data_IF_796139384145
#
_entry.id   IF_796139384145
#
_cell.length_a   1.000
_cell.length_b   1.000
_cell.length_c   1.000
_cell.angle_alpha   90.00
_cell.angle_beta   90.00
_cell.angle_gamma   90.00
#
_symmetry.space_group_name_H-M   'P 1'
#
loop_
_entity.id
_entity.type
_entity.pdbx_description
1 polymer ?
#
# COMPACT_ATOMS: atom_id res chain seq x y z
N UNK A 1 2.97 17.29 17.67
CA UNK A 1 2.83 15.56 17.95
C UNK A 1 4.30 15.47 16.92
N UNK A 2 4.62 14.16 17.72
CA UNK A 2 6.20 13.26 16.80
C UNK A 2 5.75 12.64 15.96
N UNK A 3 5.34 13.03 14.65
CA UNK A 3 4.62 12.30 13.72
C UNK A 3 6.08 11.81 13.05
N UNK A 4 5.86 10.20 12.65
CA UNK A 4 6.59 9.43 11.41
C UNK A 4 5.40 8.81 10.78
N UNK A 5 6.36 8.99 9.58
CA UNK A 5 5.55 8.48 8.29
C UNK A 5 6.20 7.07 7.93
N UNK A 6 5.88 5.77 7.99
CA UNK A 6 6.11 4.54 7.26
C UNK A 6 5.64 4.33 5.81
N UNK A 7 6.14 3.99 4.67
CA UNK A 7 5.97 3.33 3.41
C UNK A 7 6.38 2.17 3.29
N UNK A 8 5.27 1.02 3.11
CA UNK A 8 5.82 -0.13 2.93
C UNK A 8 5.79 -0.08 1.43
N UNK A 9 7.00 -0.61 0.81
CA UNK A 9 7.83 -0.72 -0.52
C UNK A 9 8.32 -2.10 -0.63
N UNK A 10 7.03 -3.06 -0.56
CA UNK A 10 7.11 -4.33 -0.29
C UNK A 10 6.61 -4.71 -2.03
N UNK A 11 6.67 -6.38 -2.12
CA UNK A 11 5.93 -6.94 -3.36
C UNK A 11 6.48 -6.30 -4.53
N UNK A 12 6.02 -7.41 -6.05
CA UNK A 12 6.58 -6.87 -6.73
C UNK A 12 5.32 -6.19 -7.82
N UNK A 13 4.18 -6.62 -7.91
CA UNK A 13 2.94 -6.22 -8.70
C UNK A 13 3.20 -6.67 -9.96
N UNK A 14 3.25 -8.13 -10.07
CA UNK A 14 3.68 -8.90 -11.34
C UNK A 14 2.20 -8.74 -12.42
N UNK A 15 1.29 -8.76 -11.51
CA UNK A 15 0.28 -8.43 -12.54
C UNK A 15 0.53 -7.32 -13.41
N UNK A 16 1.12 -6.31 -13.96
CA UNK A 16 1.91 -5.30 -14.48
C UNK A 16 2.49 -5.35 -15.00
N UNK A 17 3.02 -6.92 -15.17
CA UNK A 17 4.11 -7.06 -16.43
C UNK A 17 3.82 -6.24 -17.74
N UNK A 18 4.61 -5.85 -18.73
CA UNK A 18 6.01 -5.53 -18.75
C UNK A 18 5.72 -4.89 -17.60
N UNK A 19 5.43 -3.56 -17.54
CA UNK A 19 5.79 -2.33 -16.71
C UNK A 19 6.43 -2.76 -14.89
N UNK A 20 5.87 -3.66 -14.73
CA UNK A 20 6.63 -3.96 -12.79
C UNK A 20 7.55 -5.35 -13.32
N UNK A 21 8.63 -5.73 -12.85
CA UNK A 21 9.00 -6.76 -12.73
C UNK A 21 10.23 -7.14 -11.83
N UNK A 22 10.92 -8.27 -11.50
CA UNK A 22 11.15 -8.44 -10.17
C UNK A 22 12.23 -7.53 -9.94
N UNK A 23 12.99 -6.94 -10.96
CA UNK A 23 14.39 -6.04 -11.00
C UNK A 23 13.80 -4.37 -10.90
N UNK A 24 12.45 -4.32 -11.11
CA UNK A 24 12.26 -2.44 -10.67
C UNK A 24 10.11 -3.27 -10.49
N UNK A 25 10.04 -3.39 -9.67
CA UNK A 25 8.62 -3.63 -8.82
C UNK A 25 7.87 -2.10 -9.28
N UNK A 26 6.33 -2.77 -9.43
CA UNK A 26 5.47 -1.83 -9.49
C UNK A 26 5.38 -0.43 -8.71
N UNK A 27 5.49 -0.07 -7.45
CA UNK A 27 5.92 1.04 -6.36
C UNK A 27 7.14 2.07 -7.43
N UNK A 28 7.84 1.63 -7.73
CA UNK A 28 8.90 2.19 -8.47
C UNK A 28 8.67 2.20 -10.44
N UNK A 29 7.38 2.67 -10.40
CA UNK A 29 7.35 2.63 -11.73
C UNK A 29 6.16 3.66 -11.69
N UNK A 30 6.00 4.48 -12.95
CA UNK A 30 5.45 5.49 -13.19
C UNK A 30 4.38 5.07 -13.65
N UNK A 31 3.08 4.10 -13.09
CA UNK A 31 1.89 3.68 -13.65
C UNK A 31 1.06 4.19 -14.26
N UNK A 32 0.98 5.82 -13.63
CA UNK A 32 -0.16 6.76 -13.94
C UNK A 32 0.19 7.27 -15.00
N UNK A 33 1.25 7.42 -15.64
CA UNK A 33 2.17 8.02 -16.70
C UNK A 33 2.09 9.48 -16.30
N UNK A 34 2.44 10.14 -15.25
CA UNK A 34 2.44 11.50 -14.80
C UNK A 34 3.38 12.25 -14.48
N UNK A 35 4.89 10.96 -14.40
CA UNK A 35 6.49 11.53 -13.98
C UNK A 35 6.94 11.05 -13.26
N UNK A 36 5.87 10.70 -11.88
CA UNK A 36 6.64 10.24 -10.74
C UNK A 36 5.73 8.71 -10.78
N UNK A 37 7.25 7.75 -9.82
CA UNK A 37 6.80 6.74 -9.47
C UNK A 37 5.68 6.93 -8.69
N UNK A 38 4.86 5.64 -8.01
CA UNK A 38 3.72 5.53 -7.17
C UNK A 38 4.65 5.55 -5.60
N UNK A 39 5.80 5.09 -5.47
CA UNK A 39 6.55 5.93 -4.23
C UNK A 39 6.89 7.48 -4.27
N UNK A 40 7.21 7.89 -5.01
CA UNK A 40 7.35 9.05 -4.99
C UNK A 40 6.29 9.87 -4.83
N UNK A 41 4.72 9.56 -5.81
CA UNK A 41 3.17 10.24 -5.42
C UNK A 41 2.81 9.92 -3.85
N UNK A 42 3.12 8.77 -3.65
CA UNK A 42 2.58 8.09 -1.49
C UNK A 42 4.07 9.16 -0.85
N UNK A 43 5.28 9.16 -0.93
CA UNK A 43 6.11 10.12 -0.44
C UNK A 43 5.60 11.63 -0.53
N UNK A 44 4.91 12.14 -1.68
CA UNK A 44 4.50 13.21 -1.64
C UNK A 44 3.34 13.83 -0.89
N UNK A 45 2.49 13.05 -0.73
CA UNK A 45 1.23 13.14 -0.01
C UNK A 45 1.51 13.17 1.12
N UNK A 46 2.62 12.93 1.73
CA UNK A 46 2.84 13.10 3.35
C UNK A 46 3.93 14.62 3.48
N UNK A 47 3.62 15.51 2.31
CA UNK A 47 4.20 16.87 2.77
C UNK A 47 3.29 17.53 3.41
N UNK A 48 4.09 18.26 4.75
CA UNK A 48 2.67 18.95 5.78
C UNK A 48 2.33 17.83 6.55
N UNK A 49 2.35 16.79 6.24
CA UNK A 49 1.66 15.56 7.54
C UNK A 49 3.50 15.53 8.99
N UNK A 50 4.43 15.33 8.31
CA UNK A 50 5.80 14.90 9.14
C UNK A 50 7.09 15.48 8.09
N UNK A 51 8.07 15.96 8.98
CA UNK A 51 9.19 16.76 8.32
C UNK A 51 9.97 15.28 7.62
N UNK A 52 10.30 15.93 6.78
CA UNK A 52 11.39 14.75 5.50
C UNK A 52 12.27 13.95 6.59
N UNK A 53 12.54 13.94 7.46
CA UNK A 53 13.68 13.39 8.26
C UNK A 53 13.10 12.26 9.35
N UNK A 54 11.46 12.29 9.40
CA UNK A 54 10.56 11.29 10.14
C UNK A 54 9.69 10.61 8.72
N UNK A 55 9.95 10.78 7.53
CA UNK A 55 9.53 9.59 6.85
C UNK A 55 10.29 8.60 6.14
N UNK A 56 9.82 7.25 6.54
CA UNK A 56 10.52 6.06 6.33
C UNK A 56 9.97 5.38 5.27
N UNK A 57 10.87 4.39 4.38
CA UNK A 57 10.77 3.21 3.87
C UNK A 57 11.00 1.68 4.22
N UNK A 58 10.26 1.09 4.06
CA UNK A 58 10.74 -0.32 4.45
C UNK A 58 10.44 -1.19 3.09
N UNK A 59 11.60 -1.35 3.24
CA UNK A 59 12.03 -2.62 1.43
C UNK A 59 12.63 -3.17 1.21
N UNK A 60 12.35 -4.43 0.46
CA UNK A 60 13.29 -5.53 0.20
C UNK A 60 15.00 -4.83 0.10
N UNK A 61 15.88 -5.51 0.61
CA UNK A 61 17.58 -5.21 0.22
C UNK A 61 17.28 -5.07 -0.99
N UNK A 62 17.20 -5.33 -1.83
CA UNK A 62 17.69 -5.78 -3.27
C UNK A 62 17.13 -3.92 -4.12
N UNK A 63 16.46 -3.96 -3.12
CA UNK A 63 15.67 -2.17 -3.79
C UNK A 63 15.95 -1.19 -3.35
N UNK A 64 16.73 -0.93 -2.18
CA UNK A 64 17.43 0.25 -1.70
C UNK A 64 18.03 1.06 -2.13
N UNK A 65 18.46 0.88 -3.49
CA UNK A 65 19.34 1.62 -4.12
C UNK A 65 18.14 2.76 -5.46
N UNK A 66 16.64 1.86 -5.88
CA UNK A 66 15.84 2.86 -6.38
C UNK A 66 15.07 3.30 -5.38
N UNK A 67 15.17 3.05 -4.05
CA UNK A 67 14.81 4.09 -2.77
C UNK A 67 15.35 5.83 -3.21
N UNK A 68 16.47 5.29 -3.06
CA UNK A 68 17.93 6.15 -3.17
C UNK A 68 17.37 7.24 -4.31
N UNK A 69 17.35 6.43 -5.39
CA UNK A 69 17.42 7.09 -6.48
C UNK A 69 15.78 7.65 -6.50
N UNK A 70 14.87 7.25 -6.30
CA UNK A 70 13.54 8.15 -6.09
C UNK A 70 13.55 9.07 -5.02
N UNK A 71 13.80 8.78 -3.86
CA UNK A 71 13.76 9.58 -3.05
C UNK A 71 15.55 10.26 -2.24
N UNK A 72 15.97 10.88 -3.18
CA UNK A 72 17.54 11.29 -2.66
C UNK A 72 17.11 12.14 -1.24
N UNK A 73 16.08 12.82 -0.89
CA UNK A 73 16.35 13.36 0.12
C UNK A 73 16.12 12.87 1.28
N UNK A 74 15.54 11.76 1.09
CA UNK A 74 15.38 10.84 2.44
C UNK A 74 16.60 10.06 3.20
N UNK A 75 16.35 10.68 4.89
CA UNK A 75 17.84 10.18 5.20
C UNK A 75 18.22 8.70 5.37
N UNK A 76 19.42 8.46 5.19
CA UNK A 76 19.84 6.91 4.78
C UNK A 76 19.27 6.12 5.99
N UNK A 77 19.37 6.56 7.08
CA UNK A 77 18.66 5.71 8.64
C UNK A 77 17.31 5.55 8.48
N UNK A 78 16.73 6.13 7.42
CA UNK A 78 15.16 5.88 7.28
C UNK A 78 14.79 5.17 6.28
N UNK A 79 15.36 4.55 5.91
CA UNK A 79 15.65 3.37 4.42
C UNK A 79 15.73 1.95 5.24
N UNK A 80 14.51 1.05 5.49
CA UNK A 80 14.71 0.08 5.82
C UNK A 80 14.86 -1.05 4.86
N UNK A 81 15.96 -2.03 6.00
CA UNK A 81 16.20 -2.90 4.17
C UNK A 81 15.59 -4.38 5.31
N UNK A 82 14.70 -4.76 4.63
CA UNK A 82 14.39 -6.28 4.47
C UNK A 82 15.17 -7.27 4.10
N UNK A 83 16.14 -8.36 4.76
CA UNK A 83 16.41 -9.27 4.08
C UNK A 83 15.71 -10.52 3.27
N UNK A 84 14.73 -10.62 3.93
CA UNK A 84 13.96 -11.24 2.99
C UNK A 84 12.39 -10.66 2.99
N UNK A 85 11.22 -11.18 1.95
CA UNK A 85 10.14 -11.32 2.66
C UNK A 85 8.92 -12.00 3.54
N UNK A 86 8.28 -11.39 4.32
CA UNK A 86 7.82 -11.80 5.64
C UNK A 86 6.23 -11.27 5.70
N UNK A 87 5.86 -10.58 4.47
CA UNK A 87 4.14 -9.97 4.74
C UNK A 87 4.36 -8.55 5.80
N UNK A 88 2.86 -8.31 6.15
CA UNK A 88 3.19 -7.03 6.53
C UNK A 88 4.00 -6.92 7.61
N UNK A 89 3.27 -7.64 9.16
CA UNK A 89 3.60 -7.52 10.18
C UNK A 89 4.98 -7.34 10.66
N UNK A 90 5.60 -8.44 10.13
CA UNK A 90 7.35 -8.67 10.50
C UNK A 90 7.77 -6.83 9.80
N UNK A 91 7.51 -6.64 8.93
CA UNK A 91 7.46 -4.96 7.85
C UNK A 91 7.35 -3.83 9.26
N UNK A 92 6.13 -3.83 9.63
CA UNK A 92 5.68 -3.42 10.59
C UNK A 92 6.52 -2.72 11.63
N UNK A 93 6.55 -4.41 12.22
CA UNK A 93 7.37 -4.54 13.54
C UNK A 93 8.52 -3.98 13.51
N UNK A 94 9.59 -3.95 12.45
CA UNK A 94 10.78 -3.89 12.42
C UNK A 94 11.08 -2.18 12.17
N UNK A 95 9.75 -1.62 11.43
CA UNK A 95 9.73 -0.34 11.51
C UNK A 95 10.10 0.42 13.04
N UNK A 96 8.98 -0.03 13.35
CA UNK A 96 7.46 0.42 14.55
C UNK A 96 8.83 0.56 15.72
N UNK A 97 9.51 -0.56 16.48
CA UNK A 97 10.52 -0.87 17.05
C UNK A 97 11.90 -0.13 16.88
N UNK A 98 12.30 0.40 15.45
CA UNK A 98 13.56 0.73 14.99
C UNK A 98 13.30 2.69 15.54
N UNK A 99 11.82 2.51 15.22
CA UNK A 99 11.59 4.29 15.36
C UNK A 99 11.32 4.42 17.08
N UNK A 100 11.14 3.52 17.74
CA UNK A 100 10.84 3.89 19.08
C UNK A 100 11.91 3.67 19.72
N UNK A 101 12.56 2.71 19.43
CA UNK A 101 14.08 3.36 20.23
C UNK A 101 14.87 4.68 20.34
N UNK A 102 14.58 4.95 19.40
CA UNK A 102 14.79 6.45 19.18
C UNK A 102 14.21 7.53 19.90
N UNK A 103 12.13 7.26 19.14
CA UNK A 103 11.36 8.50 19.79
C UNK A 103 10.06 7.33 19.83
N UNK A 104 10.23 7.31 21.52
CA UNK A 104 9.55 6.36 22.35
C UNK A 104 7.58 6.70 22.29
N UNK A 105 7.79 8.18 21.98
CA UNK A 105 6.21 9.05 21.92
C UNK A 105 5.70 9.27 20.60
N UNK A 106 6.48 8.51 19.42
CA UNK A 106 6.22 9.06 18.06
C UNK A 106 4.31 8.38 17.75
N UNK A 107 4.06 8.80 17.26
CA UNK A 107 2.52 8.88 16.06
C UNK A 107 2.83 8.63 14.98
N UNK A 108 2.47 7.07 14.50
CA UNK A 108 2.71 6.51 13.61
C UNK A 108 1.35 6.81 12.54
N UNK A 109 1.97 6.83 11.11
CA UNK A 109 1.07 6.59 10.13
C UNK A 109 1.75 5.35 9.01
N UNK A 110 1.05 4.22 8.78
CA UNK A 110 1.85 3.08 7.90
C UNK A 110 1.16 3.08 6.98
N UNK A 111 1.38 3.07 5.91
CA UNK A 111 1.13 3.24 4.71
C UNK A 111 1.03 2.15 3.25
N UNK A 112 0.60 1.76 2.57
CA UNK A 112 1.27 0.96 0.90
C UNK A 112 1.86 2.25 0.71
N UNK A 113 2.69 1.21 -0.72
CA UNK A 113 3.43 2.23 -1.40
C UNK A 113 2.85 2.68 -2.84
N UNK A 114 1.55 2.20 -3.11
CA UNK A 114 1.81 1.55 -4.79
C UNK A 114 0.06 1.91 -4.48
N UNK A 115 -0.71 2.94 -3.63
CA UNK A 115 -1.96 2.82 -4.09
C UNK A 115 -2.65 4.33 -4.47
N UNK A 116 -3.34 4.37 -5.22
CA UNK A 116 -4.17 5.44 -6.20
C UNK A 116 -4.81 6.21 -5.05
N UNK A 117 -4.35 8.13 -4.91
CA UNK A 117 -5.29 9.03 -4.20
C UNK A 117 -5.61 10.20 -5.64
N UNK A 118 -6.89 10.31 -5.62
CA UNK A 118 -7.48 11.22 -6.13
C UNK A 118 -7.03 12.86 -5.23
N UNK A 119 -7.12 12.85 -4.59
CA UNK A 119 -7.38 14.22 -3.80
C UNK A 119 -6.29 14.19 -2.32
N UNK A 120 -5.06 14.72 -2.43
CA UNK A 120 -3.79 14.62 -1.59
C UNK A 120 -4.27 15.45 -0.55
N UNK A 121 -5.49 17.05 -0.45
CA UNK A 121 -5.60 17.58 0.53
C UNK A 121 -6.57 16.88 1.35
N UNK A 122 -7.88 16.10 0.85
CA UNK A 122 -8.93 15.35 1.98
C UNK A 122 -8.04 14.44 2.08
N UNK A 123 -7.12 13.42 1.71
CA UNK A 123 -6.29 12.67 2.08
C UNK A 123 -5.32 12.82 3.50
N UNK A 124 -4.66 14.14 3.04
CA UNK A 124 -4.18 14.80 4.20
C UNK A 124 -5.01 15.14 5.77
N UNK A 125 -6.04 15.72 5.08
CA UNK A 125 -7.31 16.05 6.17
C UNK A 125 -7.59 15.15 7.32
N UNK A 126 -7.46 13.56 6.52
CA UNK A 126 -8.38 12.40 6.94
C UNK A 126 -7.15 12.02 7.79
N UNK A 127 -6.23 12.21 7.69
CA UNK A 127 -4.76 11.35 8.55
C UNK A 127 -4.32 12.19 9.65
N UNK A 128 -4.65 13.96 9.29
CA UNK A 128 -4.94 14.24 10.75
C UNK A 128 -5.67 14.27 11.82
N UNK A 129 -6.96 14.00 11.17
CA UNK A 129 -8.36 13.73 12.21
C UNK A 129 -7.59 12.41 12.58
N UNK A 130 -7.51 11.08 12.10
CA UNK A 130 -7.03 10.03 12.43
C UNK A 130 -5.57 9.90 13.27
N UNK A 131 -4.64 10.57 13.31
CA UNK A 131 -3.60 11.02 14.31
C UNK A 131 -4.65 11.54 15.28
N UNK A 132 -5.45 12.60 15.16
CA UNK A 132 -5.64 13.45 16.79
C UNK A 132 -6.08 12.23 17.08
N UNK A 133 -6.92 11.46 16.51
CA UNK A 133 -7.44 10.55 17.74
C UNK A 133 -6.79 9.24 18.36
N UNK A 134 -5.87 8.52 17.48
CA UNK A 134 -4.90 7.76 17.88
C UNK A 134 -4.15 8.59 19.16
N UNK A 135 -3.36 9.90 19.11
CA UNK A 135 -2.87 9.80 20.33
C UNK A 135 -3.64 10.27 21.66
N UNK A 136 -5.09 10.38 21.63
CA UNK A 136 -5.86 10.16 23.08
C UNK A 136 -5.59 8.94 23.67
N UNK A 137 -4.70 7.93 23.53
CA UNK A 137 -5.13 6.29 24.19
C UNK A 137 -4.63 5.43 23.28
N UNK A 138 -4.62 4.59 23.79
CA UNK A 138 -4.37 2.95 23.14
C UNK A 138 -5.80 2.88 22.17
N UNK A 139 -5.38 3.01 20.63
CA UNK A 139 -6.21 2.95 19.91
C UNK A 139 -5.42 3.11 18.49
N UNK A 140 -6.38 2.28 17.69
CA UNK A 140 -5.64 1.90 16.36
C UNK A 140 -6.69 2.39 15.22
N UNK A 141 -6.05 2.85 14.38
CA UNK A 141 -7.35 3.84 13.49
C UNK A 141 -6.86 3.38 12.18
N UNK A 142 -7.72 2.84 11.18
CA UNK A 142 -7.65 3.02 9.55
C UNK A 142 -8.33 3.35 9.25
N UNK A 143 -7.59 3.42 8.11
CA UNK A 143 -8.61 4.80 6.65
C UNK A 143 -9.56 2.99 5.68
N UNK A 144 -11.00 3.83 6.28
CA UNK A 144 -12.22 2.42 5.21
C UNK A 144 -12.41 3.52 4.04
N UNK A 145 -12.63 2.60 2.81
CA UNK A 145 -13.01 2.63 1.88
C UNK A 145 -14.14 2.16 1.24
N UNK A 146 -15.24 2.63 0.91
CA UNK A 146 -16.72 2.53 0.83
C UNK A 146 -16.49 1.65 -0.30
N UNK A 147 -17.05 0.29 -0.33
CA UNK A 147 -17.30 -0.77 -1.50
C UNK A 147 -17.93 -0.55 -2.80
N UNK A 148 -17.74 -0.56 -3.80
CA UNK A 148 -18.37 -0.46 -4.98
C UNK A 148 -18.91 -1.70 -5.48
N UNK A 149 -18.02 -2.75 -5.26
CA UNK A 149 -17.93 -4.47 -6.07
C UNK A 149 -17.84 -5.04 -4.60
N UNK A 150 -18.21 -6.72 -4.65
CA UNK A 150 -18.17 -7.29 -3.65
C UNK A 150 -16.33 -7.64 -4.55
N UNK A 151 -15.09 -7.57 -3.55
CA UNK A 151 -14.24 -7.16 -4.08
C UNK A 151 -13.65 -8.75 -2.62
N UNK A 152 -13.06 -9.49 -3.38
CA UNK A 152 -12.08 -10.78 -2.52
C UNK A 152 -10.88 -10.21 -1.97
N UNK A 153 -10.25 -9.58 -2.69
CA UNK A 153 -8.57 -9.17 -2.43
C UNK A 153 -8.62 -8.33 -1.40
N UNK A 154 -9.58 -7.88 -0.75
CA UNK A 154 -9.35 -6.47 0.13
C UNK A 154 -9.88 -7.18 1.78
N UNK A 155 -9.16 -6.82 2.74
CA UNK A 155 -10.21 -6.86 3.64
C UNK A 155 -11.46 -6.00 3.92
N UNK A 156 -12.53 -6.51 5.20
CA UNK A 156 -13.61 -5.65 5.38
C UNK A 156 -13.51 -5.40 6.49
N UNK A 157 -14.37 -4.29 6.82
CA UNK A 157 -14.26 -3.61 8.52
C UNK A 157 -15.71 -3.31 8.51
N UNK A 158 -16.19 -3.94 9.38
CA UNK A 158 -17.51 -3.71 10.02
C UNK A 158 -17.64 -2.45 10.49
N UNK A 159 -18.23 -1.29 10.27
CA UNK A 159 -18.70 0.00 10.92
C UNK A 159 -19.56 -0.31 12.56
N UNK A 160 -19.46 -0.14 13.68
CA UNK A 160 -19.81 -0.17 15.03
C UNK A 160 -20.56 1.40 15.02
N UNK A 161 -20.15 1.47 16.46
CA UNK A 161 -20.19 3.39 17.14
C UNK A 161 -19.75 4.00 16.60
N UNK A 162 -20.61 5.37 16.34
CA UNK A 162 -19.78 6.51 16.12
C UNK A 162 -18.71 7.12 17.38
N UNK A 163 -17.75 7.57 17.08
CA UNK A 163 -16.89 8.20 18.00
C UNK A 163 -16.28 9.29 17.70
N UNK A 164 -15.50 9.92 19.37
CA UNK A 164 -15.07 11.52 18.61
C UNK A 164 -16.21 12.23 18.32
N UNK A 165 -15.28 13.86 18.47
CA UNK A 165 -16.24 14.81 18.53
C UNK A 165 -17.45 14.83 17.57
N UNK A 166 -17.06 15.11 16.41
CA UNK A 166 -18.01 14.87 14.97
C UNK A 166 -18.16 13.51 14.57
N UNK A 167 -18.52 12.22 14.73
CA UNK A 167 -18.62 11.07 15.14
C UNK A 167 -18.62 10.73 13.72
N UNK A 168 -17.30 10.72 13.05
CA UNK A 168 -17.22 10.17 11.85
C UNK A 168 -16.20 9.24 12.08
N UNK A 169 -15.70 9.12 13.03
CA UNK A 169 -14.43 7.94 13.52
C UNK A 169 -15.88 6.66 13.98
N UNK A 170 -15.58 5.54 13.73
CA UNK A 170 -16.70 4.58 13.90
C UNK A 170 -15.46 3.61 14.60
N UNK A 171 -15.64 2.87 16.07
CA UNK A 171 -15.19 1.34 16.73
C UNK A 171 -15.63 0.64 15.12
N UNK A 172 -14.81 -0.31 15.19
CA UNK A 172 -14.41 -1.29 14.58
C UNK A 172 -15.26 -2.70 15.07
N UNK A 173 -16.71 -3.27 14.63
CA UNK A 173 -17.20 -3.68 15.15
C UNK A 173 -16.55 -5.77 14.80
N UNK A 174 -16.23 -5.54 13.70
CA UNK A 174 -15.54 -6.67 13.18
C UNK A 174 -14.27 -6.19 12.15
N UNK A 175 -13.23 -6.96 11.89
CA UNK A 175 -12.08 -7.13 10.74
C UNK A 175 -12.11 -8.58 10.26
N UNK A 176 -12.63 -8.52 8.58
CA UNK A 176 -12.54 -9.92 7.89
C UNK A 176 -11.56 -9.66 6.92
N UNK A 177 -10.11 -10.39 6.91
CA UNK A 177 -8.98 -10.40 6.01
C UNK A 177 -10.05 -11.09 4.39
N UNK A 178 -9.42 -10.79 3.22
CA UNK A 178 -10.18 -11.71 1.81
C UNK A 178 -11.30 -12.40 2.42
N UNK A 179 -12.37 -12.28 2.55
CA UNK A 179 -13.19 -13.14 2.75
C UNK A 179 -13.51 -13.59 1.29
N UNK A 180 -14.06 -14.88 1.24
CA UNK A 180 -14.77 -15.36 0.00
C UNK A 180 -15.96 -14.64 -0.81
N UNK A 181 -16.61 -15.14 -2.10
CA UNK A 181 -17.23 -14.00 -2.59
C UNK A 181 -18.97 -13.71 -2.02
N UNK A 182 -19.17 -14.91 -1.79
CA UNK A 182 -20.35 -14.54 -1.28
C UNK A 182 -20.48 -13.83 -0.02
N UNK A 183 -19.80 -14.04 0.80
CA UNK A 183 -19.44 -12.82 2.19
C UNK A 183 -19.14 -11.80 1.62
N UNK A 184 -18.60 -11.35 0.49
CA UNK A 184 -18.38 -10.32 -0.06
C UNK A 184 -19.34 -9.32 -0.24
N UNK A 185 -20.33 -10.69 -1.14
CA UNK A 185 -21.67 -9.75 -1.53
C UNK A 185 -22.17 -9.52 -0.18
N UNK A 186 -22.28 -10.23 0.54
CA UNK A 186 -23.53 -9.80 1.95
C UNK A 186 -22.80 -8.66 2.21
N UNK A 187 -21.69 -8.35 2.35
CA UNK A 187 -21.03 -6.81 3.27
C UNK A 187 -21.52 -6.14 2.30
N UNK A 188 -21.70 -6.20 0.74
CA UNK A 188 -21.55 -5.17 0.14
C UNK A 188 -23.24 -4.91 0.43
N UNK A 189 -23.97 -5.75 0.10
CA UNK A 189 -25.75 -5.71 0.59
C UNK A 189 -25.81 -4.86 1.95
N UNK A 190 -25.38 -5.55 2.92
CA UNK A 190 -25.11 -5.37 4.38
C UNK A 190 -24.84 -3.37 4.34
N UNK A 191 -24.30 -2.82 3.62
CA UNK A 191 -24.28 -1.50 3.51
C UNK A 191 -23.19 -1.08 5.20
N UNK A 192 -23.02 -1.51 5.79
CA UNK A 192 -21.78 -0.71 6.72
C UNK A 192 -20.49 -1.74 7.12
N UNK A 193 -20.46 -1.76 5.66
CA UNK A 193 -18.77 -2.49 5.67
C UNK A 193 -18.16 -0.86 4.98
N UNK A 194 -16.62 -1.51 5.18
CA UNK A 194 -15.54 -0.57 4.32
C UNK A 194 -14.46 -1.43 3.77
N UNK A 195 -13.76 -1.32 2.98
CA UNK A 195 -12.46 -1.93 2.95
C UNK A 195 -11.53 -1.23 3.41
N UNK A 196 -10.59 -1.98 3.93
CA UNK A 196 -9.42 -1.58 4.30
C UNK A 196 -8.12 -1.14 3.59
N UNK A 197 -7.89 0.21 3.32
CA UNK A 197 -6.83 0.53 2.99
C UNK A 197 -5.68 0.17 2.92
N UNK A 198 -5.24 -0.23 4.27
CA UNK A 198 -4.21 -0.82 4.32
C UNK A 198 -3.37 0.44 4.93
N UNK A 199 -4.19 1.52 5.42
CA UNK A 199 -3.19 2.68 6.15
C UNK A 199 -3.68 3.05 7.10
N UNK A 200 -2.82 2.77 8.45
CA UNK A 200 -2.69 2.39 9.38
C UNK A 200 -2.33 3.36 10.44
N UNK A 201 -2.93 4.27 11.52
CA UNK A 201 -2.57 5.13 12.35
C UNK A 201 -2.50 4.86 13.95
N UNK A 202 -1.65 4.81 14.54
CA UNK A 202 -1.40 4.50 16.48
C UNK A 202 -0.20 5.07 16.67
N UNK A 203 -0.18 5.14 17.87
CA UNK A 203 1.38 5.25 18.75
C UNK A 203 2.01 4.06 18.75
N UNK A 204 3.62 4.42 18.83
CA UNK A 204 4.87 3.41 18.40
C UNK A 204 4.39 2.63 19.88
N UNK A 205 3.70 2.87 21.09
CA UNK A 205 3.79 2.40 22.35
C UNK A 205 2.25 1.26 22.19
N UNK A 206 1.09 1.87 21.35
CA UNK A 206 0.23 1.22 21.23
C UNK A 206 0.14 -0.09 20.33
N UNK A 207 1.11 -0.09 18.96
CA UNK A 207 1.43 -1.17 18.45
C UNK A 207 2.71 -2.00 18.75
N UNK A 208 3.72 -1.68 19.96
CA UNK A 208 4.06 -2.45 19.76
C UNK A 208 3.49 -3.67 21.09
N UNK A 209 3.05 -2.84 22.08
CA UNK A 209 1.49 -3.40 23.04
C UNK A 209 1.20 -4.47 22.18
N UNK A 210 0.52 -4.06 21.00
CA UNK A 210 -0.60 -4.53 20.26
C UNK A 210 0.35 -6.15 19.69
N UNK A 211 1.61 -6.13 19.32
CA UNK A 211 1.66 -7.13 18.53
C UNK A 211 2.78 -7.89 19.83
N UNK A 212 3.30 -7.66 21.00
CA UNK A 212 3.52 -7.89 22.23
C UNK A 212 2.16 -9.19 22.83
N UNK A 213 1.31 -8.61 23.02
CA UNK A 213 -0.17 -9.29 23.43
C UNK A 213 -0.91 -10.27 22.00
N UNK A 214 -0.45 -9.85 21.01
CA UNK A 214 -1.26 -10.91 19.87
C UNK A 214 -0.41 -11.61 18.98
N UNK A 215 0.96 -11.39 18.93
CA UNK A 215 2.20 -11.81 18.13
C UNK A 215 3.42 -11.92 19.11
N UNK A 216 3.40 -12.84 20.78
CA UNK A 216 4.58 -12.25 21.31
C UNK A 216 5.69 -12.99 20.77
N UNK A 217 5.66 -14.07 19.63
CA UNK A 217 7.34 -14.89 18.94
C UNK A 217 7.76 -13.42 18.38
N UNK A 218 7.07 -12.93 17.21
CA UNK A 218 7.58 -11.48 16.91
C UNK A 218 8.12 -10.35 17.54
N UNK A 219 6.95 -10.39 18.50
CA UNK A 219 7.86 -8.90 19.33
C UNK A 219 8.89 -9.53 19.66
N UNK A 220 9.15 -11.12 20.55
CA UNK A 220 10.40 -11.56 20.74
C UNK A 220 11.87 -11.36 19.94
N UNK A 221 11.35 -11.46 18.97
CA UNK A 221 12.65 -11.31 17.77
C UNK A 221 13.13 -9.87 17.64
N UNK A 222 11.68 -8.94 17.55
CA UNK A 222 12.28 -8.05 17.37
C UNK A 222 12.88 -6.86 18.51
N UNK A 223 12.21 -7.54 19.67
CA UNK A 223 13.22 -7.33 20.63
C UNK A 223 14.84 -7.99 20.94
N UNK A 224 15.09 -8.83 20.64
CA UNK A 224 16.36 -9.53 20.14
C UNK A 224 17.39 -8.68 19.58
N UNK A 225 16.85 -7.85 18.24
CA UNK A 225 17.41 -7.19 17.36
C UNK A 225 17.66 -5.57 17.67
N UNK A 226 16.33 -5.09 18.63
CA UNK A 226 16.30 -3.82 19.03
C UNK A 226 17.99 -3.13 19.29
N UNK A 227 18.74 -3.95 20.12
CA UNK A 227 20.23 -3.90 20.65
C UNK A 227 20.75 -3.17 19.50
N UNK A 228 20.83 -3.71 18.38
CA UNK A 228 21.85 -3.67 17.24
C UNK A 228 21.19 -2.58 16.24
N UNK A 229 19.95 -1.47 16.61
CA UNK A 229 19.66 -1.10 15.78
C UNK A 229 20.51 0.27 15.66
N UNK A 230 20.56 1.21 14.43
CA UNK A 230 21.81 1.91 14.70
C UNK A 230 23.05 1.50 15.10
N UNK A 231 23.60 0.59 14.55
CA UNK A 231 24.59 0.23 15.06
C UNK A 231 25.46 -0.11 13.59
N UNK A 232 26.57 -0.62 13.59
CA UNK A 232 27.63 -1.13 12.73
C UNK A 232 27.30 -2.97 12.63
N UNK A 233 26.01 -3.51 13.87
CA UNK A 233 25.79 -5.00 13.55
C UNK A 233 24.52 -5.06 13.00
N UNK A 234 23.83 -4.10 12.75
CA UNK A 234 22.31 -3.94 12.49
C UNK A 234 22.26 -4.68 11.22
N UNK A 235 22.65 -4.81 10.12
CA UNK A 235 22.78 -5.62 9.33
C UNK A 235 23.09 -6.90 9.31
N UNK A 236 23.90 -7.08 10.47
CA UNK A 236 24.46 -8.52 10.10
C UNK A 236 23.06 -9.60 11.73
N UNK A 237 22.42 -8.59 12.27
CA UNK A 237 21.49 -9.31 13.61
C UNK A 237 20.02 -9.51 12.91
N UNK A 238 19.47 -8.21 12.06
CA UNK A 238 18.65 -8.66 11.35
C UNK A 238 18.61 -9.36 10.06
N UNK A 239 20.09 -9.49 9.44
CA UNK A 239 20.13 -10.61 8.76
C UNK A 239 19.59 -12.09 8.54
N UNK A 240 20.03 -12.51 10.41
CA UNK A 240 20.08 -13.19 10.81
C UNK A 240 18.71 -13.76 11.61
N UNK A 241 17.90 -12.77 12.46
CA UNK A 241 16.80 -12.81 12.78
C UNK A 241 15.11 -12.80 12.17
N UNK A 242 15.41 -11.32 11.28
CA UNK A 242 14.37 -11.13 10.80
C UNK A 242 13.45 -12.48 9.67
N UNK A 243 14.83 -13.57 9.21
CA UNK A 243 14.18 -14.62 8.49
C UNK A 243 13.65 -15.56 9.19
N UNK A 244 13.49 -15.53 10.25
CA UNK A 244 12.93 -16.60 11.00
C UNK A 244 11.57 -15.97 11.40
N UNK A 245 11.06 -14.90 10.91
CA UNK A 245 10.31 -14.34 11.85
C UNK A 245 8.60 -15.15 10.97
N UNK A 246 7.83 -15.23 11.59
CA UNK A 246 6.59 -16.09 10.79
C UNK A 246 6.22 -14.82 9.27
N UNK A 247 5.48 -15.46 8.11
CA UNK A 247 5.05 -14.62 7.07
C UNK A 247 3.57 -14.44 7.39
N UNK A 248 3.20 -13.78 8.24
CA UNK A 248 2.08 -13.03 8.37
C UNK A 248 1.67 -11.68 7.94
N UNK A 249 0.41 -10.87 7.77
CA UNK A 249 -0.13 -9.55 7.82
C UNK A 249 -0.27 -9.05 9.19
N UNK A 250 0.10 -8.16 9.21
CA UNK A 250 -0.78 -6.88 10.34
C UNK A 250 -2.11 -7.28 11.08
N UNK A 251 -2.85 -7.85 9.40
CA UNK A 251 -4.35 -7.93 9.85
C UNK A 251 -4.86 -9.20 10.59
N UNK A 252 -3.91 -10.33 10.56
CA UNK A 252 -4.56 -11.71 10.94
C UNK A 252 -3.26 -11.02 12.27
N UNK A 253 -2.67 -10.69 12.50
CA UNK A 253 -1.45 -10.41 13.86
C UNK A 253 -2.17 -9.96 15.10
N UNK A 254 -2.73 -8.82 14.43
CA UNK A 254 -3.32 -8.05 15.30
C UNK A 254 -5.12 -7.46 14.95
N UNK A 255 -4.86 -6.87 13.73
CA UNK A 255 -6.39 -6.04 13.20
C UNK A 255 -7.40 -7.19 13.73
N UNK A 256 -7.65 -8.30 13.07
CA UNK A 256 -8.56 -9.50 13.27
C UNK A 256 -8.74 -9.56 15.07
N UNK A 257 -7.77 -9.04 16.01
CA UNK A 257 -7.89 -10.12 17.27
C UNK A 257 -7.66 -8.69 18.49
N UNK A 258 -8.02 -7.71 17.93
CA UNK A 258 -7.90 -6.08 19.18
C UNK A 258 -9.43 -5.86 18.81
N UNK A 259 -9.69 -5.39 20.10
CA UNK A 259 -10.46 -4.51 20.60
C UNK A 259 -10.92 -3.19 20.70
N UNK A 260 -9.60 -2.60 20.12
CA UNK A 260 -9.47 -0.99 20.54
C UNK A 260 -9.16 -0.56 19.17
N UNK A 261 -9.79 -0.95 17.74
CA UNK A 261 -9.84 -0.72 16.65
C UNK A 261 -10.90 0.07 16.09
N UNK A 262 -10.59 1.43 15.32
CA UNK A 262 -11.25 1.90 14.77
C UNK A 262 -11.18 2.60 13.47
N UNK A 263 -12.23 2.92 12.48
CA UNK A 263 -11.92 3.38 11.17
C UNK A 263 -12.50 4.88 10.56
N UNK A 264 -11.83 5.42 9.88
CA UNK A 264 -11.92 6.83 9.42
C UNK A 264 -12.76 6.58 7.96
N UNK A 265 -14.01 6.61 7.52
CA UNK A 265 -14.27 6.37 6.20
C UNK A 265 -13.53 7.51 5.36
N UNK A 266 -12.96 7.22 4.69
CA UNK A 266 -12.11 8.15 3.59
C UNK A 266 -12.94 9.48 2.85
N UNK A 267 -12.76 10.08 2.95
CA UNK A 267 -13.29 11.72 2.10
C UNK A 267 -12.71 12.02 0.69
N UNK A 268 -11.68 11.05 0.71
CA UNK A 268 -10.92 10.87 -1.17
C UNK A 268 -11.50 9.67 -1.81
N UNK A 269 -11.31 9.38 -3.06
CA UNK A 269 -11.16 8.19 -3.70
C UNK A 269 -9.64 7.46 -3.68
N UNK A 270 -10.05 6.08 -3.82
CA UNK A 270 -9.03 5.63 -3.47
C UNK A 270 -8.78 4.04 -4.54
N UNK A 271 -7.63 3.39 -4.86
CA UNK A 271 -7.66 2.18 -5.63
C UNK A 271 -6.20 1.81 -5.06
N UNK A 272 -6.11 0.14 -4.85
CA UNK A 272 -4.74 -0.66 -4.65
C UNK A 272 -4.19 -0.62 -6.12
N UNK A 273 -4.71 -0.47 -7.09
CA UNK A 273 -4.36 0.07 -8.41
C UNK A 273 -3.64 -1.63 -8.71
N UNK A 274 -4.25 -2.55 -8.39
CA UNK A 274 -4.07 -4.25 -8.05
C UNK A 274 -4.21 -4.75 -9.94
N UNK A 275 -4.93 -3.94 -10.66
CA UNK A 275 -4.73 -4.67 -11.67
C UNK A 275 -5.22 -3.61 -13.09
N UNK A 276 -4.61 -3.85 -14.43
CA UNK A 276 -5.11 -2.97 -15.40
C UNK A 276 -6.36 -2.54 -15.64
N UNK A 277 -7.31 -3.62 -15.31
CA UNK A 277 -8.35 -2.86 -15.19
C UNK A 277 -8.76 -2.11 -14.01
N UNK A 278 -8.87 -2.20 -13.19
CA UNK A 278 -8.49 -0.96 -12.01
C UNK A 278 -7.54 0.33 -12.64
N UNK A 279 -6.90 0.08 -13.41
CA UNK A 279 -5.75 1.48 -13.50
C UNK A 279 -6.67 1.79 -14.71
N UNK A 280 -7.58 1.44 -15.70
CA UNK A 280 -8.39 1.92 -16.72
C UNK A 280 -9.11 2.75 -16.33
N UNK A 281 -10.03 2.44 -15.20
CA UNK A 281 -10.89 3.24 -14.51
C UNK A 281 -10.83 4.64 -13.85
N UNK A 282 -9.27 4.47 -13.08
CA UNK A 282 -8.80 5.87 -13.22
C UNK A 282 -8.16 6.86 -13.86
N UNK A 283 -8.44 6.38 -15.21
CA UNK A 283 -7.86 7.00 -16.50
C UNK A 283 -9.16 7.48 -17.03
N UNK A 284 -8.11 8.86 -17.67
CA UNK A 284 -9.28 9.46 -18.41
C UNK A 284 -9.46 8.34 -19.91
N UNK A 285 -10.93 8.45 -20.67
CA UNK A 285 -11.04 7.85 -21.61
C UNK A 285 -11.72 8.66 -22.46
N UNK A 286 -11.74 8.05 -23.94
CA UNK A 286 -12.10 8.36 -24.88
C UNK A 286 -13.53 7.84 -24.82
N UNK A 287 -14.47 8.22 -26.17
CA UNK A 287 -15.59 7.86 -26.17
C UNK A 287 -16.12 6.85 -26.65
N UNK A 288 -14.82 5.53 -27.17
CA UNK A 288 -14.88 4.12 -27.28
C UNK A 288 -14.60 3.89 -25.99
N UNK A 289 -14.43 4.38 -25.03
CA UNK A 289 -14.28 3.58 -23.88
C UNK A 289 -12.44 3.19 -23.34
N UNK A 290 -11.74 3.78 -24.52
CA UNK A 290 -10.14 3.36 -24.53
C UNK A 290 -9.48 4.47 -23.32
N UNK A 291 -8.85 3.71 -22.62
CA UNK A 291 -7.49 4.18 -21.59
C UNK A 291 -6.31 4.30 -21.91
N UNK A 292 -5.45 5.58 -22.69
CA UNK A 292 -4.05 5.80 -23.06
C UNK A 292 -3.50 6.42 -22.49
N UNK A 293 -1.90 5.52 -22.54
CA UNK A 293 -0.97 6.34 -21.44
C UNK A 293 0.35 5.97 -22.85
N UNK A 294 0.49 7.69 -23.50
CA UNK A 294 1.51 7.40 -24.29
C UNK A 294 1.52 8.59 -25.53
N UNK A 295 2.11 9.36 -26.03
CA UNK A 295 1.78 10.10 -26.99
C UNK A 295 1.85 9.77 -28.60
N UNK A 296 2.06 9.09 -29.00
CA UNK A 296 2.02 8.67 -30.34
C UNK A 296 1.73 7.01 -30.80
N UNK A 297 0.32 7.21 -30.03
CA UNK A 297 -1.21 6.09 -30.54
C UNK A 297 -1.85 6.31 -30.42
N UNK A 298 -2.17 5.35 -32.04
CA UNK A 298 -3.43 5.49 -32.84
C UNK A 298 -4.19 4.12 -32.93
N UNK A 299 -5.55 4.97 -32.26
CA UNK A 299 -6.38 3.77 -32.22
C UNK A 299 -7.68 3.63 -33.27
N UNK A 300 -7.67 2.54 -34.18
CA UNK A 300 -8.62 2.25 -35.16
C UNK A 300 -9.58 1.32 -34.62
N UNK A 301 -10.98 1.38 -35.00
CA UNK A 301 -11.97 0.61 -34.56
C UNK A 301 -11.79 -0.33 -32.98
N UNK A 302 -11.40 0.38 -32.17
CA UNK A 302 -10.99 -0.06 -30.76
C UNK A 302 -11.62 0.17 -29.75
N UNK A 303 -12.19 -0.43 -28.82
CA UNK A 303 -13.02 0.01 -27.85
C UNK A 303 -12.99 -0.63 -26.94
N UNK A 304 -13.08 -0.06 -25.68
CA UNK A 304 -12.45 -0.54 -23.97
C UNK A 304 -11.75 -1.11 -23.63
N UNK A 305 -10.17 -0.55 -24.41
CA UNK A 305 -9.09 -0.83 -24.12
C UNK A 305 -8.39 -0.33 -23.40
N UNK A 306 -7.33 -0.85 -22.50
CA UNK A 306 -6.11 -0.24 -22.05
C UNK A 306 -5.00 0.10 -22.90
N UNK A 307 -4.15 1.19 -23.45
CA UNK A 307 -2.81 1.47 -23.71
C UNK A 307 -2.06 1.92 -22.99
N UNK A 308 -0.96 1.22 -22.35
CA UNK A 308 0.00 2.16 -21.65
C UNK A 308 1.36 1.81 -22.61
N UNK A 309 1.87 2.69 -23.15
CA UNK A 309 3.18 3.10 -24.50
C UNK A 309 3.59 4.22 -24.14
N UNK A 310 3.87 4.62 -23.20
CA UNK A 310 4.71 6.13 -22.74
C UNK A 310 5.81 6.26 -24.23
N UNK A 311 6.76 5.19 -23.74
CA UNK A 311 8.09 5.43 -24.83
C UNK A 311 7.85 4.85 -25.81
N UNK A 312 6.94 4.62 -26.32
CA UNK A 312 6.58 3.81 -27.99
C UNK A 312 7.16 4.96 -29.15
N UNK A 313 7.60 4.77 -30.04
CA UNK A 313 7.77 5.77 -31.18
C UNK A 313 6.99 6.01 -31.98
N UNK A 314 6.18 4.94 -32.27
CA UNK A 314 5.15 5.12 -32.84
C UNK A 314 3.63 3.81 -32.54
N UNK A 315 2.58 3.73 -32.34
CA UNK A 315 2.09 2.56 -31.84
C UNK A 315 0.55 2.53 -32.95
N UNK A 316 0.09 1.84 -33.93
CA UNK A 316 -1.53 1.68 -34.07
C UNK A 316 -1.96 0.13 -33.88
N UNK A 317 -3.05 0.42 -33.93
CA UNK A 317 -3.95 -0.53 -32.98
C UNK A 317 -4.74 -0.42 -33.86
N UNK A 318 -5.47 -1.81 -34.43
CA UNK A 318 -6.97 -2.09 -34.96
C UNK A 318 -7.67 -2.99 -34.54
N UNK A 319 -8.80 -2.63 -34.50
CA UNK A 319 -9.72 -4.09 -34.43
C UNK A 319 -10.11 -4.70 -32.67
N UNK A 320 -9.05 -3.33 -31.97
CA UNK A 320 -9.08 -4.14 -30.31
C UNK A 320 -10.29 -4.24 -29.67
N UNK A 321 -10.78 -4.98 -29.02
CA UNK A 321 -12.04 -5.60 -27.93
C UNK A 321 -11.84 -5.55 -26.37
N UNK A 322 -11.83 -4.82 -25.38
CA UNK A 322 -11.80 -5.47 -23.55
C UNK A 322 -10.18 -5.65 -23.82
N UNK A 323 -9.07 -4.74 -24.60
CA UNK A 323 -7.79 -5.52 -24.36
C UNK A 323 -7.16 -4.68 -23.57
N UNK A 324 -5.98 -5.34 -22.77
CA UNK A 324 -4.74 -5.02 -22.53
C UNK A 324 -3.33 -4.62 -23.56
N UNK A 325 -2.90 -3.59 -23.87
CA UNK A 325 -1.71 -3.57 -24.91
C UNK A 325 -0.62 -2.65 -23.67
N UNK A 326 0.52 -3.34 -23.57
CA UNK A 326 1.44 -2.70 -22.85
C UNK A 326 2.67 -2.73 -23.46
N UNK A 327 3.60 -1.88 -24.06
CA UNK A 327 4.87 -1.93 -24.80
C UNK A 327 5.80 -1.72 -23.38
N UNK A 328 6.93 -1.99 -22.86
CA UNK A 328 8.01 -1.26 -22.57
C UNK A 328 9.68 -1.41 -22.09
N UNK A 329 10.21 -0.86 -22.72
CA UNK A 329 11.78 -1.72 -22.99
C UNK A 329 11.83 -2.53 -24.28
N UNK A 330 10.97 -2.60 -25.11
CA UNK A 330 10.82 -3.50 -26.13
C UNK A 330 10.31 -4.67 -25.81
N UNK A 331 9.44 -4.92 -24.65
CA UNK A 331 8.51 -5.85 -24.22
C UNK A 331 7.53 -5.59 -24.48
N UNK A 332 6.66 -6.28 -25.04
CA UNK A 332 5.05 -6.19 -26.12
C UNK A 332 4.42 -6.97 -24.77
N UNK A 333 3.22 -6.74 -23.96
CA UNK A 333 2.17 -7.58 -23.74
C UNK A 333 0.82 -7.30 -24.83
N UNK A 334 -0.12 -8.40 -25.18
CA UNK A 334 -1.36 -8.04 -25.52
C UNK A 334 -1.93 -8.91 -25.58
N UNK A 335 -3.00 -8.82 -24.30
CA UNK A 335 -4.34 -10.02 -24.08
C UNK A 335 -5.50 -9.34 -23.78
N UNK A 336 -6.28 -9.67 -23.27
CA UNK A 336 -7.87 -9.54 -23.17
C UNK A 336 -7.98 -9.12 -21.63
N UNK A 337 -8.13 -8.13 -21.59
CA UNK A 337 -8.92 -7.66 -19.93
C UNK A 337 -9.26 -8.58 -19.21
N UNK A 338 -10.41 -9.49 -19.53
CA UNK A 338 -10.94 -10.47 -18.76
C UNK A 338 -9.33 -11.60 -18.04
N UNK A 339 -8.16 -11.80 -18.87
CA UNK A 339 -7.24 -12.49 -18.49
C UNK A 339 -6.37 -11.82 -17.69
N UNK A 340 -6.51 -10.74 -17.37
CA UNK A 340 -5.51 -9.90 -16.11
C UNK A 340 -4.73 -10.48 -15.47
N UNK A 341 -6.05 -11.55 -14.69
CA UNK A 341 -5.28 -11.60 -13.28
C UNK A 341 -4.10 -13.07 -13.63
N UNK A 342 -3.69 -13.85 -15.11
CA UNK A 342 -3.05 -15.00 -15.27
C UNK A 342 -1.73 -14.08 -15.74
N UNK A 343 -1.84 -12.73 -15.96
CA UNK A 343 -0.56 -11.94 -16.73
C UNK A 343 0.73 -12.11 -15.65
N UNK A 344 0.71 -12.52 -14.42
CA UNK A 344 1.46 -12.82 -13.60
C UNK A 344 2.11 -14.49 -13.82
N UNK A 345 1.18 -15.61 -14.87
CA UNK A 345 1.82 -16.68 -14.90
C UNK A 345 1.79 -16.68 -16.82
N UNK A 346 1.81 -15.56 -17.31
CA UNK A 346 2.64 -15.33 -18.76
C UNK A 346 4.10 -15.30 -19.01
N UNK A 347 4.42 -14.91 -18.50
CA UNK A 347 6.65 -14.64 -18.13
C UNK A 347 6.46 -15.70 -16.64
N UNK A 348 7.02 -16.44 -17.01
CA UNK A 348 7.95 -17.52 -16.20
C UNK A 348 9.23 -17.27 -16.99
N UNK A 349 10.31 -16.68 -16.15
CA UNK A 349 12.02 -17.20 -16.14
C UNK A 349 12.24 -17.91 -15.29
#
# INVERSE_FOLDING_TARGET
MNIHVVIMAGGIGSRFWPMSTPELPKQFVDVMGRGQSMLQETAARYSGICPRENLWVVTGRKYIDLVRQQLPDLPESNIIAEPCARSTAPCIAYACWKIMARNPDAQLVVAPSDAYVDDPEKYRSDIRQALAFASQGERIVTIGISPTRPETGYGYIAEGEAVGPDGKIRKVSSFREKPDLETAMQYLKAGNYLWNAGIFVWSAQTIVRSIRTYAPDLAQKMDAMAPSFYTASEAETVGAIFPTCENISIDYAVMEKADYIYTLPASFEWSDVGTWGSLRTLLARDENGNAVIGSNIHLYNCSGCIVHAPQAKSLVLEGLTDSIVVEREGRLLICRLSQEQKIKDFHKD
#
